data_IF_299318096558
#
_entry.id   IF_299318096558
#
_cell.length_a   1.000
_cell.length_b   1.000
_cell.length_c   1.000
_cell.angle_alpha   90.00
_cell.angle_beta   90.00
_cell.angle_gamma   90.00
#
_symmetry.space_group_name_H-M   'P 1'
#
loop_
_entity.id
_entity.type
_entity.pdbx_description
1 polymer ?
#
# COMPACT_ATOMS: atom_id res chain seq x y z
N UNK A 1 -7.32 10.41 16.89
CA UNK A 1 -6.57 9.96 17.12
C UNK A 1 -5.25 10.27 16.23
N UNK A 2 -5.80 10.17 15.05
CA UNK A 2 -4.76 10.64 13.97
C UNK A 2 -4.96 12.32 13.64
N UNK A 3 -6.59 13.03 13.34
CA UNK A 3 -6.82 14.03 13.48
C UNK A 3 -5.67 15.03 13.35
N UNK A 4 -5.06 15.46 14.71
CA UNK A 4 -3.77 16.39 15.04
C UNK A 4 -2.78 16.40 13.99
N UNK A 5 -2.29 15.45 13.33
CA UNK A 5 -1.07 15.43 12.47
C UNK A 5 -1.69 15.24 10.82
N UNK A 6 -3.29 15.44 10.53
CA UNK A 6 -3.60 16.07 9.04
C UNK A 6 -3.11 17.21 8.70
N UNK A 7 -3.01 16.86 7.46
CA UNK A 7 -2.12 18.06 6.79
C UNK A 7 -0.60 18.53 7.09
N UNK A 8 -0.08 17.87 7.75
CA UNK A 8 1.13 18.74 8.07
C UNK A 8 2.03 17.75 7.50
N UNK A 9 1.76 17.29 6.48
CA UNK A 9 2.84 16.32 5.61
C UNK A 9 3.39 14.97 5.97
N UNK A 10 3.19 14.56 7.39
CA UNK A 10 3.76 13.34 8.39
C UNK A 10 3.55 12.17 7.13
N UNK A 11 4.36 11.41 6.96
CA UNK A 11 3.99 10.00 6.43
C UNK A 11 3.82 9.02 7.52
N UNK A 12 2.51 8.74 7.15
CA UNK A 12 2.04 7.72 7.76
C UNK A 12 2.05 6.28 7.41
N UNK A 13 2.95 5.11 8.44
CA UNK A 13 2.84 3.85 8.44
C UNK A 13 1.91 3.27 9.48
N UNK A 14 0.80 2.63 8.88
CA UNK A 14 0.03 1.94 9.81
C UNK A 14 -0.43 0.75 9.27
N UNK A 15 -0.87 -0.48 10.30
CA UNK A 15 -1.06 -1.89 9.86
C UNK A 15 -2.88 -1.65 9.47
N UNK A 16 -3.67 -2.41 9.17
CA UNK A 16 -4.67 -3.05 8.67
C UNK A 16 -5.84 -2.94 9.80
N UNK A 17 -5.19 -3.23 10.70
CA UNK A 17 -6.03 -2.84 11.80
C UNK A 17 -6.45 -1.37 12.02
N UNK A 18 -5.92 -0.82 12.35
CA UNK A 18 -6.33 0.47 12.44
C UNK A 18 -6.24 1.60 11.34
N UNK A 19 -6.65 0.99 9.65
CA UNK A 19 -7.17 1.90 8.75
C UNK A 19 -8.79 1.02 8.72
N UNK A 20 -9.38 0.29 9.25
CA UNK A 20 -10.92 -0.05 9.22
C UNK A 20 -11.83 1.82 9.92
N UNK A 21 -10.70 2.07 10.97
CA UNK A 21 -11.56 3.07 11.36
C UNK A 21 -11.49 4.64 10.96
N UNK A 22 -10.29 4.30 10.00
CA UNK A 22 -10.00 6.01 9.61
C UNK A 22 -11.18 5.94 8.19
N UNK A 23 -11.37 7.51 8.40
CA UNK A 23 -12.51 8.08 6.74
C UNK A 23 -11.44 7.99 5.41
N UNK A 24 -12.07 7.51 4.30
CA UNK A 24 -11.84 6.92 3.34
C UNK A 24 -11.33 8.95 2.83
N UNK A 25 -11.95 9.63 3.14
CA UNK A 25 -10.78 11.17 2.76
C UNK A 25 -9.66 11.32 3.68
N UNK A 26 -9.71 11.22 5.08
CA UNK A 26 -8.83 11.66 5.96
C UNK A 26 -7.51 10.25 5.24
N UNK A 27 -7.71 9.25 5.09
CA UNK A 27 -6.75 8.49 4.01
C UNK A 27 -6.42 9.24 2.61
N UNK A 28 -7.17 9.42 2.01
CA UNK A 28 -6.30 10.52 0.72
C UNK A 28 -5.35 11.65 1.07
N UNK A 29 -5.94 12.22 2.16
CA UNK A 29 -5.38 13.17 2.62
C UNK A 29 -3.54 13.23 3.03
N UNK A 30 -3.80 11.84 3.64
CA UNK A 30 -2.60 11.42 4.33
C UNK A 30 -1.69 11.32 3.49
N UNK A 31 -0.36 11.42 3.43
CA UNK A 31 0.88 10.39 2.51
C UNK A 31 1.15 9.45 3.33
N UNK A 32 1.35 8.23 3.05
CA UNK A 32 1.76 7.63 3.79
C UNK A 32 1.40 6.00 3.27
N UNK A 33 2.08 4.72 4.24
CA UNK A 33 2.18 2.93 3.49
C UNK A 33 1.13 2.67 4.38
N UNK A 34 0.14 1.66 3.75
CA UNK A 34 -0.41 0.82 5.07
C UNK A 34 -0.65 -0.34 4.45
N UNK A 35 -0.85 -1.45 4.88
CA UNK A 35 -1.51 -2.82 4.67
C UNK A 35 -3.25 -2.82 4.96
N UNK A 36 -3.11 -3.45 3.41
CA UNK A 36 -4.56 -3.30 2.77
C UNK A 36 -5.34 -5.01 2.75
N UNK A 37 -6.58 -4.83 3.47
CA UNK A 37 -7.64 -5.54 3.16
C UNK A 37 -7.81 -5.81 1.40
N UNK A 38 -7.21 -7.12 0.60
CA UNK A 38 -7.75 -6.80 -0.84
C UNK A 38 -9.43 -7.14 -1.19
N UNK A 39 -10.34 -7.30 -0.03
CA UNK A 39 -11.78 -7.64 -0.30
C UNK A 39 -12.41 -6.33 -0.32
N UNK A 40 -11.86 -5.04 -0.19
CA UNK A 40 -12.56 -3.83 0.17
C UNK A 40 -13.36 -3.39 -0.89
N UNK A 41 -14.03 -2.77 -0.78
CA UNK A 41 -14.89 -2.42 -2.26
C UNK A 41 -14.17 -1.46 -2.95
N UNK A 42 -13.30 -0.99 -2.40
CA UNK A 42 -12.33 0.28 -3.28
C UNK A 42 -11.35 -0.04 -3.67
N UNK A 43 -10.63 -1.72 -3.61
CA UNK A 43 -9.75 -1.82 -4.35
C UNK A 43 -10.45 -2.70 -5.64
N UNK A 44 -9.29 -2.42 -6.82
CA UNK A 44 -9.41 -2.98 -8.12
C UNK A 44 -9.58 -4.40 -8.10
N UNK A 45 -10.72 -5.17 -8.83
CA UNK A 45 -11.01 -6.81 -8.88
C UNK A 45 -9.71 -7.36 -9.35
N UNK A 46 -9.04 -6.53 -10.43
CA UNK A 46 -7.53 -7.35 -10.72
C UNK A 46 -6.56 -7.33 -9.54
N UNK A 47 -6.52 -6.79 -8.67
CA UNK A 47 -5.42 -6.68 -6.87
C UNK A 47 -5.94 -8.33 -6.57
N UNK A 48 -7.33 -9.07 -6.89
CA UNK A 48 -7.66 -9.97 -6.22
C UNK A 48 -7.07 -11.24 -6.92
N UNK A 49 -6.75 -11.11 -8.37
CA UNK A 49 -6.63 -12.79 -8.81
C UNK A 49 -4.83 -12.76 -8.19
N UNK A 50 -4.80 -14.48 -8.22
CA UNK A 50 -3.77 -14.94 -7.85
C UNK A 50 -2.22 -14.88 -8.26
N UNK A 51 -1.29 -14.60 -7.74
CA UNK A 51 -0.11 -14.10 -8.46
C UNK A 51 0.75 -15.09 -7.96
N UNK A 52 1.95 -15.68 -8.49
CA UNK A 52 3.35 -16.66 -8.38
C UNK A 52 3.75 -16.08 -6.98
N UNK A 53 4.80 -17.16 -6.50
CA UNK A 53 5.70 -16.59 -5.89
C UNK A 53 6.79 -15.90 -6.14
N UNK A 54 7.22 -14.63 -5.76
CA UNK A 54 7.73 -13.97 -7.02
C UNK A 54 7.62 -12.46 -7.52
N UNK A 55 5.75 -12.88 -8.06
CA UNK A 55 5.62 -11.83 -8.59
C UNK A 55 4.89 -10.94 -8.03
N UNK A 56 4.96 -9.78 -8.61
CA UNK A 56 3.90 -8.07 -8.30
C UNK A 56 3.36 -7.77 -8.82
N UNK A 57 1.92 -7.54 -8.44
CA UNK A 57 1.32 -6.28 -9.56
C UNK A 57 1.37 -4.97 -8.52
N UNK A 58 0.93 -4.07 -9.15
CA UNK A 58 0.61 -2.43 -9.05
C UNK A 58 -0.33 -1.96 -9.76
N UNK A 59 -1.42 -1.48 -8.95
CA UNK A 59 -2.00 -0.63 -9.51
C UNK A 59 -2.64 0.75 -9.47
N UNK A 60 -1.72 2.16 -10.30
CA UNK A 60 -2.06 3.25 -9.69
C UNK A 60 -2.82 4.33 -9.57
N UNK A 61 -3.88 4.63 -9.14
CA UNK A 61 -4.88 6.04 -9.15
C UNK A 61 -4.77 7.37 -8.95
N UNK A 62 -4.06 7.99 -9.97
CA UNK A 62 -3.98 9.54 -9.29
C UNK A 62 -2.47 8.82 -8.39
N UNK A 63 -2.44 9.77 -7.34
CA UNK A 63 -0.97 9.64 -5.87
C UNK A 63 -1.08 8.52 -5.15
N UNK A 64 -2.51 7.47 -5.33
CA UNK A 64 -2.19 6.33 -4.42
C UNK A 64 -1.69 4.69 -5.55
N UNK A 65 -1.79 4.42 -5.25
CA UNK A 65 -0.80 2.98 -5.25
C UNK A 65 -0.85 1.92 -4.43
N UNK A 66 -1.69 0.78 -5.07
CA UNK A 66 -1.89 -0.75 -4.46
C UNK A 66 -1.27 -1.40 -4.94
N UNK A 67 -0.43 -1.91 -4.17
CA UNK A 67 0.94 -3.38 -4.78
C UNK A 67 0.68 -4.36 -3.77
N UNK A 68 0.66 -5.42 -4.27
CA UNK A 68 0.68 -6.79 -3.48
C UNK A 68 1.64 -8.03 -4.73
N UNK A 69 2.23 -8.77 -3.74
CA UNK A 69 3.15 -9.71 -3.53
C UNK A 69 3.49 -11.11 -3.25
N UNK A 70 3.60 -12.35 -3.56
CA UNK A 70 3.57 -13.58 -3.03
C UNK A 70 4.78 -13.91 -2.83
N UNK A 71 5.40 -13.67 -1.89
CA UNK A 71 6.54 -13.89 -1.23
C UNK A 71 6.15 -14.23 0.27
N UNK A 72 5.11 -13.44 0.95
CA UNK A 72 4.57 -13.32 2.19
C UNK A 72 3.07 -13.03 2.10
N UNK A 73 2.47 -12.56 0.84
CA UNK A 73 1.36 -12.62 0.67
C UNK A 73 0.70 -11.46 0.99
N UNK A 74 1.84 -10.49 0.59
CA UNK A 74 1.28 -9.14 1.44
C UNK A 74 0.74 -7.96 0.32
N UNK A 75 -0.60 -6.74 0.94
CA UNK A 75 -0.93 -6.27 -0.01
C UNK A 75 -0.77 -4.84 0.87
N UNK A 76 -0.70 -3.84 -0.15
CA UNK A 76 0.25 -2.41 0.40
C UNK A 76 -0.78 -1.75 0.23
N UNK A 77 -1.07 -0.42 0.50
CA UNK A 77 -1.60 0.61 -0.03
C UNK A 77 -0.53 2.14 -0.30
N UNK A 78 0.06 2.63 -0.91
CA UNK A 78 1.32 3.91 -0.91
C UNK A 78 0.48 4.60 -1.39
N UNK A 79 0.64 6.26 -1.20
CA UNK A 79 0.89 7.30 -1.91
C UNK A 79 2.20 8.32 -2.13
N UNK A 80 3.08 7.15 -1.54
CA UNK A 80 4.71 7.94 -1.96
C UNK A 80 5.01 7.40 -3.09
N UNK A 81 4.59 5.88 -3.36
CA UNK A 81 5.36 4.67 -4.34
C UNK A 81 4.60 5.00 -5.67
N UNK A 82 5.25 4.86 -6.81
CA UNK A 82 4.68 4.93 -8.58
C UNK A 82 4.65 2.99 -8.22
N UNK A 83 4.29 2.81 -9.39
CA UNK A 83 4.01 1.49 -10.22
C UNK A 83 5.67 1.11 -10.87
N UNK A 84 6.85 1.90 -10.46
CA UNK A 84 7.65 0.97 -11.24
C UNK A 84 8.74 0.52 -10.42
N UNK A 85 9.25 -0.87 -10.73
CA UNK A 85 10.32 -1.55 -9.72
C UNK A 85 11.57 -2.03 -10.30
N UNK A 86 12.14 -1.90 -9.58
CA UNK A 86 14.29 -1.83 -10.08
C UNK A 86 14.43 -3.18 -8.87
N UNK A 87 14.42 -4.52 -9.31
CA UNK A 87 15.54 -5.12 -8.94
C UNK A 87 16.69 -5.13 -9.00
N UNK A 88 17.13 -4.97 -7.65
CA UNK A 88 18.56 -4.93 -6.91
C UNK A 88 19.14 -6.58 -6.67
N UNK A 89 20.11 -6.55 -7.18
CA UNK A 89 21.03 -7.35 -6.33
C UNK A 89 21.73 -7.45 -5.10
N UNK A 90 21.56 -7.51 -3.97
CA UNK A 90 21.72 -7.13 -2.89
C UNK A 90 22.80 -8.77 -2.69
N UNK A 91 24.64 -8.01 -2.67
CA UNK A 91 25.36 -9.00 -2.03
C UNK A 91 25.27 -9.07 -0.40
N UNK A 92 24.59 -10.24 -0.36
CA UNK A 92 24.35 -10.51 1.11
C UNK A 92 26.15 -10.88 1.53
N UNK A 93 27.04 -10.09 2.84
CA UNK A 93 28.28 -10.54 3.29
C UNK A 93 28.14 -11.10 3.84
N UNK A 94 29.29 -11.84 3.80
CA UNK A 94 29.96 -13.28 4.47
C UNK A 94 29.79 -13.08 5.78
#
# INVERSE_FOLDING_TARGET
MMEPFLHKRYCLTIDNYYSSGISRQTCFMSTGIRTLNLKRKEVPKEMQKKIEKGEIIAFQRGKVTVMKWMDKKVSLLSTIHNTEMEQIQVCSGK
#
